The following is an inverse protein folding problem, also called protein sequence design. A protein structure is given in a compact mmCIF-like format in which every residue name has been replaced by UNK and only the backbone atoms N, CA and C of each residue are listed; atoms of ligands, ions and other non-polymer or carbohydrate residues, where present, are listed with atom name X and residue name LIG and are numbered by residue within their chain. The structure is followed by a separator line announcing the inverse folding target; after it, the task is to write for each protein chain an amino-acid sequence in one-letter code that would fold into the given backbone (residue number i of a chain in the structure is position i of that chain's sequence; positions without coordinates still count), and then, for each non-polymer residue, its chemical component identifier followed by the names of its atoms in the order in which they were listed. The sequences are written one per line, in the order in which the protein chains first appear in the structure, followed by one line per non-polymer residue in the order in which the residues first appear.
data_IF_885516799501
#
_entry.id   IF_885516799501
#
_cell.length_a   1.000
_cell.length_b   1.000
_cell.length_c   1.000
_cell.angle_alpha   90.00
_cell.angle_beta   90.00
_cell.angle_gamma   90.00
#
_symmetry.space_group_name_H-M   'P 1'
#
loop_
_entity.id
_entity.type
_entity.pdbx_description
1 polymer ?
#
# COMPACT_ATOMS: atom_id res chain seq x y z
N UNK A 1 9.59 9.21 8.67
CA UNK A 1 9.62 9.31 6.89
C UNK A 1 7.96 8.93 7.22
N UNK A 2 7.48 9.90 5.94
CA UNK A 2 6.32 10.47 5.24
C UNK A 2 6.03 9.58 4.35
N UNK A 3 4.74 8.62 4.03
CA UNK A 3 4.35 8.56 2.75
C UNK A 3 3.11 9.86 2.01
N UNK A 4 3.62 10.03 1.05
CA UNK A 4 2.83 10.53 0.22
C UNK A 4 1.44 10.24 0.19
N UNK A 5 0.32 10.82 0.01
CA UNK A 5 -0.75 10.69 0.12
C UNK A 5 -1.25 9.74 -1.77
N UNK A 6 -0.40 10.69 -2.49
CA UNK A 6 -0.57 10.26 -3.76
C UNK A 6 0.21 8.54 -4.06
N UNK A 7 0.89 8.13 -3.22
CA UNK A 7 0.88 6.84 -3.29
C UNK A 7 0.84 6.19 -2.44
N UNK A 8 -0.10 6.26 -1.54
CA UNK A 8 -0.99 5.57 -0.31
C UNK A 8 -1.80 4.17 -1.28
N UNK A 9 -2.51 4.39 -2.29
CA UNK A 9 -2.95 3.46 -3.02
C UNK A 9 -2.50 2.64 -3.46
N UNK A 10 -0.88 2.78 -3.89
CA UNK A 10 0.18 1.80 -4.49
C UNK A 10 0.76 1.19 -3.57
N UNK A 11 0.81 1.95 -2.26
CA UNK A 11 1.44 1.01 -1.32
C UNK A 11 0.76 0.11 -0.46
N UNK A 12 -0.38 0.71 -0.48
CA UNK A 12 -1.31 -0.67 -0.04
C UNK A 12 -1.57 -1.68 -0.83
N UNK A 13 -1.90 -1.43 -1.99
CA UNK A 13 -1.54 -2.53 -3.32
C UNK A 13 -0.30 -3.44 -3.56
N UNK A 14 0.71 -2.68 -3.63
CA UNK A 14 2.11 -3.18 -3.18
C UNK A 14 2.32 -4.38 -2.30
N UNK A 15 1.69 -4.16 -0.30
CA UNK A 15 1.46 -4.85 -0.04
C UNK A 15 0.47 -6.04 0.78
N UNK A 16 -1.07 -5.82 -0.04
CA UNK A 16 -1.79 -6.53 -0.34
C UNK A 16 -1.28 -8.03 -1.11
N UNK A 17 -0.74 -7.45 -2.51
CA UNK A 17 -0.37 -8.17 -3.33
C UNK A 17 1.14 -8.96 -2.42
N UNK A 18 2.17 -8.38 -1.78
CA UNK A 18 2.67 -9.32 -0.58
C UNK A 18 2.12 -10.46 0.15
N UNK A 19 0.60 -10.37 0.10
CA UNK A 19 -0.13 -11.08 1.11
C UNK A 19 -0.60 -10.15 2.81
N UNK A 20 -0.69 -9.42 2.74
CA UNK A 20 -0.78 -8.17 3.83
C UNK A 20 -2.14 -7.97 3.87
N UNK A 21 -3.45 -8.33 5.06
CA UNK A 21 -4.74 -7.57 5.10
C UNK A 21 -4.24 -6.07 5.49
N UNK A 22 -5.14 -5.27 5.11
CA UNK A 22 -5.69 -3.97 5.42
C UNK A 22 -6.58 -3.50 6.53
N UNK A 23 -6.10 -3.55 7.71
CA UNK A 23 -7.45 -2.48 8.55
C UNK A 23 -7.26 -1.14 8.65
N UNK A 24 -8.58 -0.49 8.88
CA UNK A 24 -8.93 0.94 9.06
C UNK A 24 -8.95 0.94 11.13
N UNK A 25 -7.95 2.17 11.35
CA UNK A 25 -7.78 2.00 12.68
C UNK A 25 -8.19 3.55 13.19
N UNK A 26 -8.69 4.03 14.38
CA UNK A 26 -8.74 5.16 14.73
C UNK A 26 -8.25 6.28 14.30
N UNK A 27 -6.45 5.64 14.30
CA UNK A 27 -5.65 6.19 14.03
C UNK A 27 -4.46 6.41 12.80
N UNK A 28 -5.16 5.68 11.73
CA UNK A 28 -4.61 5.23 10.36
C UNK A 28 -4.90 3.99 9.84
N UNK A 29 -4.17 3.36 9.16
CA UNK A 29 -4.38 1.76 8.61
C UNK A 29 -2.98 1.00 9.06
N UNK A 30 -3.49 -0.02 9.26
CA UNK A 30 -2.83 -1.06 9.80
C UNK A 30 -2.62 -2.45 8.72
N UNK A 31 -1.63 -2.32 8.50
CA UNK A 31 -1.33 -3.84 7.74
C UNK A 31 -0.57 -4.90 8.35
N UNK A 32 -1.55 -6.20 8.23
CA UNK A 32 -0.57 -7.58 9.07
C UNK A 32 -1.15 -8.10 8.30
N UNK A 33 0.44 -9.67 8.47
CA UNK A 33 -0.04 -10.78 7.65
C UNK A 33 0.58 -12.16 9.13
N UNK A 34 0.25 -12.84 8.68
CA UNK A 34 0.73 -13.73 9.88
C UNK A 34 2.41 -14.10 10.24
N UNK A 35 2.89 -14.18 11.13
CA UNK A 35 4.52 -14.49 11.09
C UNK A 35 4.90 -12.99 11.19
N UNK A 36 4.62 -12.07 10.63
CA UNK A 36 5.33 -10.95 10.11
C UNK A 36 4.87 -9.64 10.97
N UNK A 37 6.10 -8.34 10.99
CA UNK A 37 5.07 -7.16 11.63
C UNK A 37 4.57 -6.73 11.17
N UNK A 38 3.55 -5.68 12.13
CA UNK A 38 2.46 -4.90 11.57
C UNK A 38 3.15 -3.70 10.85
N UNK A 39 2.56 -3.40 9.54
CA UNK A 39 3.12 -1.73 8.70
C UNK A 39 2.06 -1.45 9.61
N UNK A 40 2.17 -0.36 9.51
CA UNK A 40 1.18 1.02 10.10
C UNK A 40 1.40 2.52 9.66
N UNK A 41 0.18 3.02 9.19
CA UNK A 41 0.37 4.26 8.36
C UNK A 41 -0.34 5.16 8.91
N UNK A 42 0.36 6.41 9.67
CA UNK A 42 -0.93 7.30 10.40
C UNK A 42 -1.88 8.27 9.34
N UNK A 43 -3.26 8.54 10.12
CA UNK A 43 -3.72 9.69 8.72
C UNK A 43 -3.13 11.00 8.06
N UNK A 44 -2.10 10.91 8.94
CA UNK A 44 -1.10 12.10 8.57
C UNK A 44 0.01 11.58 7.55
N UNK A 45 0.25 10.15 6.93
CA UNK A 45 1.31 9.71 6.32
C UNK A 45 2.69 8.97 7.18
N UNK A 46 2.36 9.28 8.56
CA UNK A 46 3.35 8.90 9.58
C UNK A 46 3.55 7.34 9.81
N UNK A 47 5.15 6.68 9.04
CA UNK A 47 5.37 5.12 8.84
C UNK A 47 5.73 4.36 10.58
N UNK A 48 4.96 3.72 10.44
CA UNK A 48 6.43 2.74 11.58
C UNK A 48 7.68 2.20 10.47
N UNK A 49 8.50 1.73 11.73
CA UNK A 49 9.86 1.41 10.82
C UNK A 49 9.63 0.23 10.27
N UNK A 50 8.71 -0.53 10.13
CA UNK A 50 8.35 -1.90 9.45
C UNK A 50 7.36 -1.48 8.13
N UNK A 51 6.80 -0.60 7.78
CA UNK A 51 6.27 0.60 7.24
C UNK A 51 7.08 0.91 6.10
N UNK A 52 8.14 2.24 6.93
CA UNK A 52 9.15 1.99 6.46
C UNK A 52 10.25 1.57 5.26
N UNK A 53 10.32 0.72 5.96
CA UNK A 53 11.08 -0.77 5.03
C UNK A 53 10.66 -1.25 3.57
N UNK A 54 9.43 -1.50 3.91
CA UNK A 54 8.17 -1.74 2.73
C UNK A 54 8.12 -0.55 2.00
N UNK A 55 8.42 0.85 2.45
CA UNK A 55 7.83 2.57 1.48
C UNK A 55 9.03 2.11 0.28
N UNK A 56 10.75 2.08 1.33
CA UNK A 56 12.22 1.50 0.87
C UNK A 56 11.94 0.97 -0.07
N UNK A 57 11.49 -0.71 -0.11
CA UNK A 57 11.43 -1.34 -0.94
C UNK A 57 10.64 -0.96 -2.67
N UNK A 58 9.60 -0.83 -2.27
CA UNK A 58 8.69 0.22 -3.31
C UNK A 58 9.68 0.76 -3.66
N UNK A 59 9.94 1.79 -3.26
CA UNK A 59 10.85 2.87 -4.02
C UNK A 59 12.04 2.30 -5.17
N UNK A 60 12.72 1.52 -4.31
CA UNK A 60 13.89 0.66 -5.04
C UNK A 60 13.41 -0.04 -6.31
N UNK A 61 12.01 -0.91 -6.23
CA UNK A 61 11.67 -1.63 -7.52
C UNK A 61 11.00 -0.34 -8.38
N UNK A 62 10.54 0.83 -8.13
CA UNK A 62 10.55 1.46 -9.09
C UNK A 62 11.79 1.92 -9.43
N UNK A 63 12.92 2.77 -9.12
CA UNK A 63 13.94 2.71 -9.47
C UNK A 63 14.56 1.67 -10.52
N UNK A 64 14.43 0.37 -10.19
CA UNK A 64 14.32 -0.38 -10.79
C UNK A 64 13.72 -0.64 -12.52
N UNK A 65 12.67 -0.83 -12.04
CA UNK A 65 11.59 -1.55 -13.29
C UNK A 65 11.11 -0.14 -13.87
N UNK A 66 11.23 0.99 -13.22
CA UNK A 66 10.73 2.69 -14.00
C UNK A 66 9.55 2.52 -14.36
N UNK A 67 8.94 3.33 -14.82
CA UNK A 67 7.07 3.53 -15.08
C UNK A 67 6.44 2.19 -14.75
N UNK A 68 7.07 1.15 -15.57
CA UNK A 68 6.29 -0.30 -16.03
C UNK A 68 5.73 -0.60 -14.48
N UNK A 69 6.62 -0.56 -13.24
CA UNK A 69 6.28 -1.35 -12.00
C UNK A 69 5.31 -0.20 -11.55
N UNK A 70 5.07 1.06 -12.07
CA UNK A 70 3.80 2.12 -11.36
C UNK A 70 2.68 1.97 -11.76
N UNK A 71 2.93 1.60 -13.35
CA UNK A 71 1.37 1.30 -14.31
C UNK A 71 0.91 0.12 -13.73
N UNK A 72 1.39 -1.16 -13.19
CA UNK A 72 1.06 -2.54 -12.73
C UNK A 72 0.27 -2.23 -12.00
N UNK A 73 0.85 -1.37 -10.56
CA UNK A 73 -0.10 -0.94 -9.63
C UNK A 73 -1.04 -0.39 -9.55
N UNK A 74 -1.08 0.63 -10.49
CA UNK A 74 -2.20 1.46 -11.12
C UNK A 74 -3.63 1.24 -11.38
N UNK A 75 -2.84 -0.39 -12.13
CA UNK A 75 -3.34 -0.92 -13.08
C UNK A 75 -4.34 -1.59 -12.25
N UNK A 76 -4.07 -2.61 -11.10
CA UNK A 76 -4.50 -2.83 -9.96
C UNK A 76 -5.68 -2.49 -8.64
N UNK A 77 -4.98 -1.35 -8.53
CA UNK A 77 -5.73 0.11 -7.89
C UNK A 77 -7.55 0.31 -8.70
N UNK A 78 -6.82 0.39 -10.13
CA UNK A 78 -8.35 0.54 -10.96
C UNK A 78 -9.02 -0.35 -11.23
N UNK A 79 -8.50 -1.89 -10.90
CA UNK A 79 -9.21 -2.89 -11.14
C UNK A 79 -10.07 -3.02 -9.99
N UNK A 80 -9.44 -2.64 -8.68
CA UNK A 80 -10.19 -2.76 -6.91
C UNK A 80 -11.37 -1.77 -6.94
N UNK A 81 -11.20 -0.97 -7.75
CA UNK A 81 -11.94 0.14 -7.76
C UNK A 81 -13.35 -0.07 -8.48
N UNK A 82 -13.04 -0.62 -9.91
CA UNK A 82 -13.96 -1.29 -10.72
C UNK A 82 -14.96 -2.39 -9.78
N UNK A 83 -14.36 -3.31 -9.44
CA UNK A 83 -14.82 -4.39 -8.39
C UNK A 83 -15.85 -3.78 -7.26
N UNK A 84 -15.30 -3.15 -6.95
CA UNK A 84 -16.11 -2.22 -5.61
C UNK A 84 -17.22 -1.34 -5.95
N UNK A 85 -17.16 -1.01 -7.30
CA UNK A 85 -18.28 -0.18 -7.77
C UNK A 85 -19.55 -1.04 -8.64
N UNK A 86 -18.66 -2.15 -8.97
CA UNK A 86 -19.90 -2.90 -9.28
C UNK A 86 -20.68 -3.58 -8.01
N UNK A 87 -20.36 -3.93 -7.28
CA UNK A 87 -20.89 -4.52 -5.75
C UNK A 87 -22.15 -3.45 -5.66
N UNK A 88 -22.08 -1.92 -5.11
CA UNK A 88 -22.84 -0.98 -5.12
C UNK A 88 -23.89 -0.85 -5.80
N UNK A 89 -23.89 -1.36 -7.37
CA UNK A 89 -25.01 -1.19 -7.80
C UNK A 89 -25.64 -2.47 -7.55
#
# INVERSE_FOLDING_TARGET
MILPEQLLEKFLVFNCNAGFAVKGTSKGLQLSRKNQKSLFISHKGEMNKEAQERYQLMLKLWFRDGRKFMDDLNTEVRRIYRMVARWLI
#
